data_IF_539232263277
#
_entry.id   IF_539232263277
#
_cell.length_a   1.000
_cell.length_b   1.000
_cell.length_c   1.000
_cell.angle_alpha   90.00
_cell.angle_beta   90.00
_cell.angle_gamma   90.00
#
_symmetry.space_group_name_H-M   'P 1'
#
loop_
_entity.id
_entity.type
_entity.pdbx_description
1 polymer ?
#
# COMPACT_ATOMS: atom_id res chain seq x y z
N UNK A 1 24.83 2.10 -6.53
CA UNK A 1 23.41 1.66 -6.67
C UNK A 1 22.65 2.02 -5.48
N UNK A 2 22.25 3.79 -4.81
CA UNK A 2 21.49 3.51 -3.87
C UNK A 2 20.39 3.31 -3.62
N UNK A 3 19.69 2.31 -2.52
CA UNK A 3 18.49 2.09 -2.54
C UNK A 3 17.48 2.87 -2.12
N UNK A 4 17.42 3.67 -2.95
CA UNK A 4 16.45 5.28 -2.95
C UNK A 4 15.48 4.73 -4.05
N UNK A 5 15.13 3.96 -4.09
CA UNK A 5 13.96 3.68 -5.56
C UNK A 5 12.80 2.80 -4.69
N UNK A 6 11.59 3.68 -4.68
CA UNK A 6 10.59 3.35 -4.25
C UNK A 6 9.32 2.38 -4.45
N UNK A 7 9.68 0.99 -3.89
CA UNK A 7 8.97 -0.34 -4.21
C UNK A 7 7.29 -0.14 -4.48
N UNK A 8 6.85 -0.26 -5.39
CA UNK A 8 5.07 -0.18 -6.24
C UNK A 8 4.51 -0.96 -5.11
N UNK A 9 3.65 -0.08 -3.98
CA UNK A 9 2.66 -1.69 -3.28
C UNK A 9 1.67 -2.04 -3.91
N UNK A 10 0.85 -1.46 -4.97
CA UNK A 10 0.31 -2.46 -5.92
C UNK A 10 1.01 -3.83 -6.81
N UNK A 11 1.98 -3.48 -6.92
CA UNK A 11 2.98 -5.04 -7.93
C UNK A 11 3.15 -5.76 -6.35
N UNK A 12 3.37 -5.36 -5.23
CA UNK A 12 3.68 -5.91 -4.11
C UNK A 12 2.40 -6.78 -3.56
N UNK A 13 1.50 -6.63 -4.25
CA UNK A 13 0.39 -7.19 -3.94
C UNK A 13 -0.31 -8.16 -4.50
N UNK A 14 -0.90 -9.15 -4.29
CA UNK A 14 -1.35 -10.07 -5.31
C UNK A 14 -2.04 -9.74 -6.80
N UNK A 15 -2.41 -8.77 -6.57
CA UNK A 15 -3.25 -7.95 -7.52
C UNK A 15 -2.36 -6.88 -8.91
N UNK A 16 -1.44 -6.94 -8.11
CA UNK A 16 -0.08 -6.27 -9.40
C UNK A 16 -0.24 -5.19 -9.53
N UNK A 17 0.29 -4.08 -10.46
CA UNK A 17 0.31 -3.19 -11.08
C UNK A 17 -0.08 -2.73 -12.20
N UNK A 18 -1.32 -2.24 -12.57
CA UNK A 18 -1.96 -1.96 -13.69
C UNK A 18 -1.20 -1.29 -14.54
N UNK A 19 -0.47 -0.16 -14.31
CA UNK A 19 0.59 0.51 -15.05
C UNK A 19 1.78 0.22 -15.53
N UNK A 20 2.22 -1.48 -15.63
CA UNK A 20 3.01 -1.68 -15.74
C UNK A 20 4.34 -0.66 -16.31
N UNK A 21 4.26 -0.70 -17.62
CA UNK A 21 5.89 0.14 -17.62
C UNK A 21 5.78 1.85 -17.98
N UNK A 22 4.53 2.37 -17.39
CA UNK A 22 4.29 3.01 -16.92
C UNK A 22 4.36 3.88 -15.70
N UNK A 23 4.46 2.72 -14.83
CA UNK A 23 4.80 2.98 -13.63
C UNK A 23 6.13 3.37 -13.02
N UNK A 24 5.96 4.72 -12.59
CA UNK A 24 7.42 5.48 -11.99
C UNK A 24 7.77 4.95 -10.84
N UNK A 25 7.46 3.62 -10.22
CA UNK A 25 8.28 2.98 -9.16
C UNK A 25 8.70 1.78 -9.25
N UNK A 26 9.30 1.38 -8.24
CA UNK A 26 10.00 -0.07 -8.79
C UNK A 26 9.08 -1.04 -8.81
N UNK A 27 9.08 -1.66 -9.49
CA UNK A 27 8.89 -3.33 -9.70
C UNK A 27 9.72 -4.33 -9.54
N UNK A 28 11.18 -4.34 -9.16
CA UNK A 28 12.24 -5.26 -8.85
C UNK A 28 11.96 -5.77 -7.41
N UNK A 29 12.62 -6.93 -7.50
CA UNK A 29 12.41 -7.78 -6.29
C UNK A 29 12.69 -7.15 -5.31
N UNK A 30 12.58 -6.21 -4.25
CA UNK A 30 13.27 -5.73 -3.10
C UNK A 30 13.57 -6.80 -2.31
N UNK A 31 14.69 -6.43 -0.97
CA UNK A 31 15.01 -7.20 -0.02
C UNK A 31 13.59 -6.59 1.09
N UNK A 32 13.38 -7.97 1.90
CA UNK A 32 12.32 -6.98 2.76
C UNK A 32 12.39 -5.72 3.99
N UNK A 33 12.09 -4.76 3.58
CA UNK A 33 12.76 -3.69 4.21
C UNK A 33 12.72 -4.46 6.01
N UNK A 34 14.24 -4.17 6.38
CA UNK A 34 15.31 -4.49 7.59
C UNK A 34 13.92 -4.34 8.92
N UNK A 35 13.21 -5.33 9.34
CA UNK A 35 12.02 -5.31 10.21
C UNK A 35 12.11 -3.31 10.58
N UNK A 36 10.99 -3.14 9.67
CA UNK A 36 10.65 -1.61 10.02
C UNK A 36 9.70 -2.59 11.31
N UNK A 37 9.76 -2.30 12.58
CA UNK A 37 9.13 -2.55 13.64
C UNK A 37 7.46 -2.09 13.55
N UNK A 38 6.72 -2.79 13.17
CA UNK A 38 5.44 -2.51 13.68
C UNK A 38 4.81 -2.57 14.74
N UNK A 39 5.68 -3.44 15.93
CA UNK A 39 6.00 -3.61 16.82
C UNK A 39 5.86 -2.11 18.09
N UNK A 40 4.92 -1.89 18.33
CA UNK A 40 4.92 -0.62 18.80
C UNK A 40 4.15 0.32 18.37
N UNK A 41 3.48 0.47 17.06
CA UNK A 41 2.84 1.53 16.71
C UNK A 41 1.28 1.53 17.79
N UNK A 42 1.33 3.26 18.63
CA UNK A 42 0.31 3.17 18.99
C UNK A 42 -1.09 3.35 18.49
N UNK A 43 -1.84 3.16 19.68
CA UNK A 43 -2.91 2.81 19.03
C UNK A 43 -3.79 3.81 17.97
N UNK A 44 -3.39 5.46 18.61
CA UNK A 44 -3.79 6.24 17.79
C UNK A 44 -3.37 6.58 16.16
N UNK A 45 -1.96 6.58 16.52
CA UNK A 45 -1.42 6.28 15.02
C UNK A 45 -1.80 5.17 14.32
N UNK A 46 -1.84 3.94 14.24
CA UNK A 46 -2.65 2.82 13.88
C UNK A 46 -4.24 2.84 13.20
N UNK A 47 -4.03 3.68 13.82
CA UNK A 47 -6.39 3.84 13.79
C UNK A 47 -6.34 5.09 13.10
N UNK A 48 -5.69 6.41 12.90
CA UNK A 48 -5.48 6.88 11.98
C UNK A 48 -4.73 6.89 10.39
N UNK A 49 -4.11 5.94 10.61
CA UNK A 49 -3.42 5.00 9.28
C UNK A 49 -4.58 4.12 8.74
N UNK A 50 -4.92 3.63 9.76
CA UNK A 50 -6.12 2.54 9.04
C UNK A 50 -7.07 3.26 8.44
N UNK A 51 -7.68 4.96 8.69
CA UNK A 51 -8.88 5.09 8.45
C UNK A 51 -8.48 5.95 7.08
N UNK A 52 -7.27 6.71 6.94
CA UNK A 52 -6.54 6.90 5.72
C UNK A 52 -6.38 5.90 4.57
N UNK A 53 -5.72 4.69 4.99
CA UNK A 53 -5.88 3.53 4.06
C UNK A 53 -6.87 3.22 3.60
N UNK A 54 -7.93 3.01 4.83
CA UNK A 54 -9.32 2.82 3.94
C UNK A 54 -10.26 3.44 3.38
N UNK A 55 -10.13 5.43 3.72
CA UNK A 55 -10.65 5.68 2.65
C UNK A 55 -10.04 6.09 1.59
N UNK A 56 -8.78 5.23 1.07
CA UNK A 56 -8.19 5.58 -0.15
C UNK A 56 -8.54 4.01 -1.03
N UNK A 57 -9.22 3.00 -0.43
CA UNK A 57 -9.62 1.85 -1.10
C UNK A 57 -11.53 1.79 -0.47
N UNK A 58 -12.13 2.48 -0.02
CA UNK A 58 -13.87 2.58 0.07
C UNK A 58 -13.91 3.06 -1.71
N UNK A 59 -14.85 2.10 -1.84
CA UNK A 59 -15.17 2.03 -3.40
C UNK A 59 -16.29 3.23 -4.18
N UNK A 60 -16.56 2.87 -5.33
CA UNK A 60 -15.56 2.32 -6.51
C UNK A 60 -14.25 3.22 -7.06
N UNK A 61 -13.36 2.31 -6.61
CA UNK A 61 -12.12 3.30 -6.87
C UNK A 61 -10.98 2.59 -7.94
N UNK A 62 -10.71 3.05 -9.27
CA UNK A 62 -9.76 3.12 -9.95
C UNK A 62 -8.73 2.50 -9.71
N UNK A 63 -8.32 1.60 -9.74
CA UNK A 63 -6.39 1.72 -9.02
C UNK A 63 -6.38 2.41 -9.80
N UNK A 64 -5.93 2.62 -11.27
CA UNK A 64 -5.00 3.60 -11.68
C UNK A 64 -5.45 4.94 -10.97
N UNK A 65 -6.54 5.25 -10.85
CA UNK A 65 -6.55 6.60 -9.89
C UNK A 65 -6.38 6.78 -8.34
N UNK A 66 -6.11 5.63 -7.91
CA UNK A 66 -6.11 5.49 -6.26
C UNK A 66 -4.51 5.50 -6.48
N UNK A 67 -4.05 4.94 -7.13
CA UNK A 67 -1.58 4.39 -7.62
C UNK A 67 -1.09 5.69 -6.93
N UNK A 68 -1.14 6.73 -7.14
CA UNK A 68 -0.71 7.54 -7.05
C UNK A 68 -0.71 7.86 -4.67
N UNK A 69 -1.78 8.10 -4.84
CA UNK A 69 -2.24 8.04 -2.90
C UNK A 69 -1.86 6.71 -2.80
N UNK A 70 -1.88 5.97 -2.95
CA UNK A 70 -1.34 4.88 -1.90
C UNK A 70 0.52 4.30 -2.68
N UNK A 71 0.68 5.03 -3.26
CA UNK A 71 2.13 4.84 -2.90
C UNK A 71 2.59 5.76 -2.42
N UNK A 72 2.52 7.03 -2.38
CA UNK A 72 2.67 7.91 -0.95
C UNK A 72 2.69 7.78 0.35
N UNK A 73 1.00 6.84 0.41
CA UNK A 73 1.08 6.51 1.73
C UNK A 73 2.01 5.10 2.33
N UNK A 74 2.34 4.51 1.42
CA UNK A 74 3.54 3.43 1.66
C UNK A 74 4.62 4.09 2.05
N UNK A 75 4.67 5.26 1.15
CA UNK A 75 6.01 5.72 2.11
C UNK A 75 6.03 6.60 2.65
N UNK A 76 5.02 6.90 3.97
CA UNK A 76 4.87 7.53 4.85
C UNK A 76 4.61 6.85 5.65
N UNK A 77 4.59 5.78 6.15
CA UNK A 77 4.97 4.91 6.97
C UNK A 77 4.88 3.37 6.79
N UNK A 78 5.95 2.41 7.56
CA UNK A 78 6.24 0.92 7.38
C UNK A 78 4.64 -0.05 7.36
N UNK A 79 4.21 0.65 8.92
CA UNK A 79 2.76 0.06 8.59
C UNK A 79 1.63 0.30 8.14
N UNK A 80 1.75 1.54 7.40
CA UNK A 80 0.28 1.87 6.43
C UNK A 80 0.79 0.82 4.91
N UNK A 81 2.27 0.68 4.59
CA UNK A 81 2.87 0.34 3.16
C UNK A 81 1.90 -1.00 3.75
N UNK A 82 2.08 -2.04 4.76
CA UNK A 82 1.91 -3.48 5.11
C UNK A 82 0.28 -3.49 4.84
N UNK A 83 -0.41 -2.48 5.40
CA UNK A 83 -1.76 -2.47 5.50
C UNK A 83 -2.42 -2.43 4.19
N UNK A 84 -2.10 -1.43 3.49
CA UNK A 84 -2.55 -1.19 2.04
C UNK A 84 -1.78 -2.40 1.32
N UNK A 85 -1.23 -3.48 1.02
CA UNK A 85 -0.83 -4.69 1.03
C UNK A 85 -1.68 -5.57 0.79
N UNK A 86 -1.79 -5.54 2.03
CA UNK A 86 -2.78 -6.85 3.13
C UNK A 86 -4.24 -6.08 2.68
N UNK A 87 -4.62 -5.15 2.56
CA UNK A 87 -6.30 -5.50 1.85
C UNK A 87 -6.55 -4.92 0.99
N UNK A 88 -5.04 -4.65 -0.04
CA UNK A 88 -5.15 -5.00 -1.77
C UNK A 88 -5.48 -6.85 -2.09
N UNK A 89 -4.76 -7.73 -1.01
CA UNK A 89 -4.76 -8.91 -1.20
C UNK A 89 -6.23 -9.11 -0.68
N UNK A 90 -6.36 -9.04 0.53
CA UNK A 90 -7.56 -9.56 1.53
C UNK A 90 -8.40 -8.07 1.52
N UNK A 91 -9.76 -7.54 0.52
CA UNK A 91 -10.62 -6.36 1.09
C UNK A 91 -11.15 -7.05 2.04
N UNK A 92 -11.44 -5.86 2.72
CA UNK A 92 -12.19 -6.58 4.07
C UNK A 92 -14.21 -6.26 3.29
N UNK A 93 -14.38 -7.62 3.81
CA UNK A 93 -15.80 -7.83 3.73
C UNK A 93 -16.92 -6.79 3.19
N UNK A 94 -17.26 -6.02 4.08
CA UNK A 94 -17.67 -5.20 3.99
C UNK A 94 -17.61 -4.08 2.55
N UNK A 95 -17.02 -4.25 1.45
CA UNK A 95 -16.46 -4.01 0.02
C UNK A 95 -17.30 -4.91 -0.85
N UNK A 96 -17.86 -6.10 -0.25
CA UNK A 96 -18.21 -7.43 -1.17
C UNK A 96 -20.10 -7.53 -1.76
N UNK A 97 -20.46 -6.13 -1.31
CA UNK A 97 -21.69 -6.03 -1.79
C UNK A 97 -22.24 -5.07 -2.22
N UNK A 98 -22.39 -5.15 -3.79
CA UNK A 98 -23.58 -4.57 -4.41
C UNK A 98 -23.46 -4.76 -5.86
#
# INVERSE_FOLDING_TARGET
>A
MDGTCQPCVLFASAGGCHKGEACRYCHLPHLPEARATTRGVRKHTRDSIKERVLALLCPPVDRDGVHERLQEEAGRHPFGRKLIIKFLDDPPEEHRGL
#
